data_IF_496126586796
#
_entry.id   IF_496126586796
#
_cell.length_a   1.000
_cell.length_b   1.000
_cell.length_c   1.000
_cell.angle_alpha   90.00
_cell.angle_beta   90.00
_cell.angle_gamma   90.00
#
_symmetry.space_group_name_H-M   'P 1'
#
loop_
_entity.id
_entity.type
_entity.pdbx_description
1 polymer ?
#
# COMPACT_ATOMS: atom_id res chain seq x y z
N UNK A 1 -22.01 0.43 22.48
CA UNK A 1 -21.41 -0.88 21.25
C UNK A 1 -20.22 -0.99 20.75
N UNK A 2 -19.24 -1.86 21.12
CA UNK A 2 -18.03 -1.26 21.60
C UNK A 2 -18.01 -1.98 19.73
N UNK A 3 -16.95 -1.62 19.11
CA UNK A 3 -16.00 -2.52 17.64
C UNK A 3 -15.19 -2.75 18.34
N UNK A 4 -14.79 -4.11 17.43
CA UNK A 4 -13.10 -4.29 17.52
C UNK A 4 -12.47 -3.95 16.14
N UNK A 5 -12.85 -3.49 15.08
CA UNK A 5 -12.45 -2.70 13.90
C UNK A 5 -11.27 -3.35 13.06
N UNK A 6 -11.89 -4.76 12.94
CA UNK A 6 -11.15 -5.81 12.02
C UNK A 6 -11.50 -5.50 10.81
N UNK A 7 -10.47 -5.78 9.50
CA UNK A 7 -10.43 -5.49 8.20
C UNK A 7 -11.15 -6.80 7.90
N UNK A 8 -11.16 -7.04 7.03
CA UNK A 8 -12.00 -7.75 5.86
C UNK A 8 -10.36 -8.52 5.43
N UNK A 9 -9.84 -9.63 5.49
CA UNK A 9 -9.32 -10.94 4.88
C UNK A 9 -9.18 -10.60 3.32
N UNK A 10 -10.26 -10.67 2.89
CA UNK A 10 -10.50 -10.47 1.18
C UNK A 10 -11.60 -9.51 0.80
N UNK A 11 -11.47 -8.41 0.06
CA UNK A 11 -12.41 -7.48 -0.73
C UNK A 11 -12.17 -7.26 -1.66
N UNK A 12 -13.18 -7.01 -2.24
CA UNK A 12 -13.04 -5.54 -3.76
C UNK A 12 -13.15 -4.05 -3.19
N UNK A 13 -12.51 -3.79 -4.35
CA UNK A 13 -12.94 -1.72 -4.22
C UNK A 13 -12.57 -1.50 -5.94
N UNK A 14 -13.37 -0.50 -5.79
CA UNK A 14 -13.64 0.15 -6.77
C UNK A 14 -12.53 1.81 -6.96
N UNK A 15 -12.07 2.26 -8.17
CA UNK A 15 -11.62 3.48 -8.13
C UNK A 15 -12.71 4.70 -7.89
N UNK A 16 -13.62 4.54 -8.46
CA UNK A 16 -14.96 5.44 -8.35
C UNK A 16 -16.36 4.83 -8.00
N UNK A 17 -17.45 5.87 -8.30
CA UNK A 17 -18.59 5.59 -8.53
C UNK A 17 -19.28 5.00 -9.73
N UNK A 18 -18.53 5.24 -11.23
CA UNK A 18 -18.82 4.97 -12.10
C UNK A 18 -19.54 3.64 -12.12
N UNK A 19 -20.27 3.55 -13.19
CA UNK A 19 -20.24 1.75 -13.67
C UNK A 19 -18.96 1.40 -14.52
N UNK A 20 -18.15 1.90 -14.84
CA UNK A 20 -17.23 1.59 -15.69
C UNK A 20 -15.64 1.21 -14.53
N UNK A 21 -15.85 2.04 -13.57
CA UNK A 21 -14.79 1.97 -12.89
C UNK A 21 -14.34 0.27 -12.20
N UNK A 22 -12.70 0.05 -12.83
CA UNK A 22 -12.47 -1.24 -12.75
C UNK A 22 -12.63 -1.66 -11.10
N UNK A 23 -12.39 -2.88 -11.15
CA UNK A 23 -12.72 -3.72 -9.51
C UNK A 23 -11.57 -4.41 -9.30
N UNK A 24 -10.99 -3.93 -8.60
CA UNK A 24 -9.77 -5.00 -7.71
C UNK A 24 -9.99 -5.39 -6.55
N UNK A 25 -9.42 -6.86 -6.47
CA UNK A 25 -9.51 -7.37 -5.00
C UNK A 25 -7.99 -7.28 -4.28
N UNK A 26 -8.21 -6.40 -3.16
CA UNK A 26 -7.40 -6.93 -2.19
C UNK A 26 -7.30 -8.49 -1.50
N UNK A 27 -6.01 -8.36 -1.21
CA UNK A 27 -6.05 -10.03 -0.46
C UNK A 27 -4.82 -9.96 0.82
N UNK A 28 -5.23 -9.44 2.16
CA UNK A 28 -4.78 -9.54 3.35
C UNK A 28 -4.58 -10.95 3.69
N UNK A 29 -4.80 -11.73 3.36
CA UNK A 29 -4.65 -13.65 3.63
C UNK A 29 -3.10 -13.51 3.79
N UNK A 30 -2.54 -14.49 4.62
CA UNK A 30 -1.79 -14.76 4.98
C UNK A 30 -0.50 -15.02 3.77
N UNK A 31 -1.20 -15.51 2.61
CA UNK A 31 -0.92 -16.21 1.46
C UNK A 31 -0.38 -14.77 0.51
N UNK A 32 -2.11 -14.08 0.26
CA UNK A 32 -1.57 -12.51 -0.11
C UNK A 32 -0.68 -11.61 0.83
N UNK A 33 0.03 -11.70 1.67
CA UNK A 33 0.87 -10.82 2.57
C UNK A 33 2.44 -11.45 2.23
N UNK A 34 2.34 -12.56 2.39
CA UNK A 34 3.38 -12.95 2.47
C UNK A 34 4.44 -12.63 0.95
N UNK A 35 5.46 -12.17 1.31
CA UNK A 35 6.68 -11.80 0.03
C UNK A 35 5.96 -9.84 -0.23
N UNK A 36 4.88 -9.43 0.02
CA UNK A 36 5.07 -8.40 -0.13
C UNK A 36 5.72 -7.34 0.56
N UNK A 37 6.57 -7.93 1.85
CA UNK A 37 6.68 -6.87 2.75
C UNK A 37 7.93 -6.39 1.88
N UNK A 38 9.01 -7.04 1.45
CA UNK A 38 10.09 -6.62 0.96
C UNK A 38 9.77 -5.78 0.31
N UNK A 39 9.32 -6.08 -0.91
CA UNK A 39 8.74 -5.47 -1.90
C UNK A 39 8.40 -4.01 -1.19
N UNK A 40 7.43 -4.02 -0.78
CA UNK A 40 6.63 -2.88 -0.08
C UNK A 40 7.97 -1.35 0.68
N UNK A 41 8.64 -2.41 1.59
CA UNK A 41 9.89 -1.66 2.13
C UNK A 41 10.89 -0.91 0.36
N UNK A 42 11.10 -1.68 -0.08
CA UNK A 42 11.59 -1.57 -1.32
C UNK A 42 11.04 0.27 -2.06
N UNK A 43 9.61 0.06 -2.28
CA UNK A 43 9.21 0.93 -2.67
C UNK A 43 8.74 2.26 -1.68
N UNK A 44 8.70 2.38 -0.41
CA UNK A 44 8.98 2.65 0.90
C UNK A 44 10.03 3.57 0.58
N UNK A 45 11.14 2.79 0.02
CA UNK A 45 12.33 3.54 0.13
C UNK A 45 12.80 4.78 -1.01
N UNK A 46 12.22 4.47 -2.05
CA UNK A 46 12.40 5.07 -3.29
C UNK A 46 10.96 6.68 -2.86
N UNK A 47 10.18 6.49 -1.95
CA UNK A 47 9.55 7.50 -1.32
C UNK A 47 10.55 8.70 0.10
N UNK A 48 11.23 7.53 0.77
CA UNK A 48 12.20 8.93 1.52
C UNK A 48 12.98 9.53 0.68
N UNK A 49 13.93 8.39 -0.58
CA UNK A 49 14.97 9.29 -1.36
C UNK A 49 14.27 10.70 -1.65
N UNK A 50 13.03 10.68 -2.06
CA UNK A 50 12.54 12.02 -2.83
C UNK A 50 12.00 12.47 -1.65
N UNK A 51 11.60 12.80 -0.50
CA UNK A 51 11.48 13.47 0.36
C UNK A 51 13.02 14.12 1.04
N UNK A 52 14.05 13.07 1.11
CA UNK A 52 15.53 13.91 1.11
C UNK A 52 15.53 14.84 0.21
N UNK A 53 15.50 14.44 -1.13
CA UNK A 53 16.13 15.18 -2.38
C UNK A 53 14.98 16.78 -2.09
N UNK A 54 13.64 16.65 -1.48
CA UNK A 54 12.55 17.54 -1.32
C UNK A 54 13.18 18.49 -0.22
N UNK A 55 13.65 18.30 0.51
CA UNK A 55 14.18 18.94 1.63
C UNK A 55 15.88 19.98 1.28
N UNK A 56 16.22 18.91 0.63
CA UNK A 56 17.85 19.59 0.02
C UNK A 56 17.69 20.54 -0.82
N UNK A 57 16.08 20.92 -1.39
CA UNK A 57 16.30 21.53 -2.87
C UNK A 57 16.22 21.36 -3.71
N UNK A 58 16.98 19.81 -4.18
CA UNK A 58 17.60 19.34 -5.32
C UNK A 58 16.48 18.76 -6.09
N UNK A 59 15.36 19.35 -6.12
CA UNK A 59 14.21 18.33 -7.11
C UNK A 59 14.35 19.11 -8.05
N UNK A 60 14.21 17.96 -8.97
CA UNK A 60 14.01 18.23 -10.84
C UNK A 60 12.89 17.37 -11.84
N UNK A 61 12.71 17.34 -12.48
CA UNK A 61 11.59 16.61 -13.04
C UNK A 61 11.97 15.31 -13.63
N UNK A 62 12.91 15.14 -12.90
CA UNK A 62 13.36 13.14 -13.17
C UNK A 62 12.36 12.88 -11.68
N UNK A 63 12.25 13.38 -10.71
CA UNK A 63 11.31 12.95 -9.45
C UNK A 63 10.39 12.92 -9.75
N UNK A 64 9.50 13.46 -10.71
CA UNK A 64 7.96 12.74 -11.16
C UNK A 64 8.16 11.20 -11.92
N UNK A 65 9.45 10.78 -12.36
CA UNK A 65 9.32 9.69 -12.89
C UNK A 65 10.07 8.11 -11.91
N UNK A 66 10.63 8.81 -10.68
CA UNK A 66 11.00 8.23 -9.73
C UNK A 66 9.89 7.65 -9.07
N UNK A 67 8.99 8.87 -8.38
CA UNK A 67 7.56 8.99 -8.01
C UNK A 67 6.78 7.99 -8.31
N UNK A 68 6.46 8.38 -9.90
CA UNK A 68 5.55 7.33 -10.64
C UNK A 68 5.91 5.62 -10.50
N UNK A 69 7.66 5.64 -10.77
CA UNK A 69 7.71 4.05 -10.36
C UNK A 69 7.41 3.80 -8.86
N UNK A 70 7.50 4.64 -8.14
CA UNK A 70 7.11 4.28 -6.78
C UNK A 70 5.70 3.80 -6.39
N UNK A 71 4.72 4.58 -7.43
CA UNK A 71 3.38 4.54 -7.59
C UNK A 71 3.12 3.13 -7.95
N UNK A 72 4.15 3.21 -9.09
CA UNK A 72 3.88 1.63 -9.95
C UNK A 72 3.98 0.37 -9.01
N UNK A 73 5.03 0.28 -8.27
CA UNK A 73 5.49 -0.06 -7.59
C UNK A 73 4.34 -0.94 -5.92
N UNK A 74 4.05 0.11 -5.74
CA UNK A 74 2.76 -0.12 -4.74
C UNK A 74 1.48 -1.10 -5.02
N UNK A 75 0.91 -0.07 -6.21
CA UNK A 75 -0.18 -0.37 -6.82
C UNK A 75 0.00 -2.11 -7.93
N UNK A 76 1.19 -2.21 -8.16
CA UNK A 76 1.47 -3.73 -8.69
C UNK A 76 1.32 -4.83 -7.53
N UNK A 77 2.37 -4.26 -6.56
CA UNK A 77 2.46 -4.90 -4.80
C UNK A 77 0.69 -5.25 -4.34
N UNK A 78 0.20 -4.71 -4.54
CA UNK A 78 -0.93 -4.45 -3.58
C UNK A 78 -2.72 -4.67 -4.38
N UNK A 79 -2.38 -4.61 -5.78
CA UNK A 79 -3.62 -4.92 -6.88
C UNK A 79 -3.15 -5.79 -8.24
N UNK A 80 -2.02 -6.54 -8.31
CA UNK A 80 -1.60 -7.14 -8.96
C UNK A 80 -0.98 -6.07 -10.62
N UNK A 81 0.35 -7.41 -10.61
CA UNK A 81 0.69 -6.27 -12.13
C UNK A 81 -0.01 -5.57 -13.26
N UNK A 82 -0.80 -6.16 -13.64
CA UNK A 82 -1.94 -5.42 -14.70
C UNK A 82 -2.67 -4.39 -13.73
N UNK A 83 -2.88 -4.42 -12.23
CA UNK A 83 -3.59 -2.97 -12.33
C UNK A 83 -3.10 -1.38 -12.39
N UNK A 84 -1.62 -1.43 -12.70
CA UNK A 84 -1.34 0.01 -12.60
C UNK A 84 -1.51 0.38 -14.31
N UNK A 85 -1.06 -0.42 -15.62
CA UNK A 85 -1.33 -0.11 -16.78
C UNK A 85 -2.91 0.19 -16.52
N UNK A 86 -3.57 -0.75 -16.48
CA UNK A 86 -5.35 -0.07 -15.77
C UNK A 86 -5.60 1.19 -15.38
N UNK A 87 -5.09 1.24 -14.63
CA UNK A 87 -5.63 2.46 -13.77
C UNK A 87 -4.84 3.63 -14.62
N UNK A 88 -3.79 3.30 -14.99
CA UNK A 88 -2.68 4.56 -15.64
C UNK A 88 -4.38 4.76 -16.69
N UNK A 89 -4.18 3.83 -17.30
CA UNK A 89 -5.44 4.13 -18.89
C UNK A 89 -6.62 5.11 -18.31
N UNK A 90 -7.32 4.21 -17.45
CA UNK A 90 -8.68 4.64 -16.85
C UNK A 90 -8.36 6.36 -16.38
N UNK A 91 -7.66 6.22 -15.82
CA UNK A 91 -7.82 7.56 -14.94
C UNK A 91 -6.89 8.96 -15.94
N UNK A 92 -6.17 8.56 -16.73
CA UNK A 92 -5.42 9.31 -17.71
C UNK A 92 -5.45 9.58 -19.15
N UNK A 93 -6.17 8.09 -19.56
CA UNK A 93 -6.94 8.42 -20.58
C UNK A 93 -5.36 8.82 -21.91
N UNK A 94 -4.34 7.74 -21.77
CA UNK A 94 -3.15 8.24 -22.27
C UNK A 94 -2.14 9.31 -21.74
N UNK A 95 -2.37 9.80 -20.73
CA UNK A 95 -1.52 10.60 -20.30
C UNK A 95 -0.42 10.02 -19.60
N UNK A 96 0.82 10.25 -19.83
CA UNK A 96 2.03 9.80 -18.79
C UNK A 96 1.79 9.49 -17.35
N UNK A 97 2.53 8.73 -16.76
CA UNK A 97 2.37 8.59 -15.35
C UNK A 97 2.84 9.39 -14.40
N UNK A 98 4.11 9.97 -14.86
CA UNK A 98 4.71 11.41 -13.95
C UNK A 98 4.11 12.53 -14.30
N UNK A 99 3.22 12.59 -14.90
CA UNK A 99 2.30 14.08 -15.08
C UNK A 99 0.95 13.64 -14.50
N UNK A 100 1.23 12.59 -13.85
CA UNK A 100 -0.20 12.45 -13.15
C UNK A 100 -0.10 11.74 -11.83
N UNK A 101 1.25 12.37 -10.98
CA UNK A 101 1.53 11.70 -9.84
C UNK A 101 0.27 12.42 -8.50
N UNK A 102 0.27 13.56 -8.80
CA UNK A 102 -0.70 14.21 -7.72
C UNK A 102 -2.44 13.52 -8.06
N UNK A 103 -2.99 13.01 -9.80
CA UNK A 103 -3.76 12.49 -9.55
C UNK A 103 -3.71 11.16 -9.14
N UNK A 104 -2.97 10.53 -9.01
CA UNK A 104 -2.95 8.87 -8.90
C UNK A 104 -2.29 8.80 -7.39
N UNK A 105 -2.03 9.62 -6.14
CA UNK A 105 -1.70 10.03 -5.54
C UNK A 105 -2.79 9.20 -3.78
N UNK A 106 -3.77 9.61 -4.13
CA UNK A 106 -4.90 9.38 -3.28
C UNK A 106 -4.83 7.95 -3.23
N UNK A 107 -4.88 7.16 -4.65
CA UNK A 107 -5.18 5.84 -4.18
C UNK A 107 -3.76 4.86 -3.81
N UNK A 108 -2.67 5.64 -4.26
CA UNK A 108 -1.41 5.24 -3.71
C UNK A 108 -1.31 5.33 -2.23
N UNK A 109 -1.28 6.59 -1.52
CA UNK A 109 -1.56 6.59 0.20
C UNK A 109 -2.90 5.94 0.38
N UNK A 110 -3.89 5.38 -0.32
CA UNK A 110 -5.17 5.18 0.39
C UNK A 110 -4.55 3.45 -0.03
N UNK A 111 -3.83 2.91 -0.38
CA UNK A 111 -2.89 1.14 -0.51
C UNK A 111 -1.94 1.44 0.45
N UNK A 112 -0.99 1.95 0.88
CA UNK A 112 -0.21 2.33 2.15
C UNK A 112 -0.92 2.34 3.09
N UNK A 113 -1.90 2.90 3.85
CA UNK A 113 -2.79 2.86 5.03
C UNK A 113 -3.36 1.72 4.84
N UNK A 114 -3.59 1.23 3.45
CA UNK A 114 -4.27 -0.21 4.47
C UNK A 114 -3.28 -1.66 4.43
N UNK A 115 -2.18 -1.37 3.73
CA UNK A 115 -0.85 -2.19 4.35
C UNK A 115 -0.43 -1.83 5.82
N UNK A 116 -0.53 -0.44 6.01
CA UNK A 116 0.08 -0.36 7.48
C UNK A 116 -0.81 -0.76 8.81
N UNK A 117 -2.12 -0.50 8.39
CA UNK A 117 -3.20 -1.00 8.81
C UNK A 117 -3.51 -2.50 9.57
N UNK A 118 -3.03 -3.51 8.72
CA UNK A 118 -3.10 -5.02 8.97
C UNK A 118 -1.48 -5.27 9.05
N UNK A 119 -0.50 -4.64 8.88
CA UNK A 119 1.10 -4.90 9.56
C UNK A 119 1.01 -4.46 11.03
N UNK A 120 0.53 -3.09 11.59
CA UNK A 120 0.52 -3.06 12.89
C UNK A 120 -0.69 -4.06 13.45
N UNK A 121 -1.72 -4.43 12.96
CA UNK A 121 -2.63 -5.06 13.69
C UNK A 121 -1.91 -6.43 13.77
N UNK A 122 -1.17 -6.96 13.42
CA UNK A 122 0.17 -8.38 12.96
C UNK A 122 1.07 -7.99 13.60
N UNK A 123 1.40 -7.01 14.20
CA UNK A 123 2.73 -6.66 15.46
C UNK A 123 2.01 -7.02 16.63
N UNK A 124 1.28 -5.95 16.88
CA UNK A 124 0.15 -6.10 18.07
C UNK A 124 -0.15 -7.10 18.02
N UNK A 125 -0.92 -8.19 17.34
CA UNK A 125 -1.34 -9.70 18.05
C UNK A 125 -0.06 -10.69 18.31
N UNK A 126 1.02 -10.47 16.94
CA UNK A 126 2.20 -11.29 18.05
C UNK A 126 2.51 -10.80 19.40
N UNK A 127 2.63 -9.46 19.82
CA UNK A 127 3.08 -9.23 21.15
C UNK A 127 1.96 -10.09 22.06
N UNK A 128 0.58 -9.65 22.11
CA UNK A 128 -0.63 -9.83 22.29
C UNK A 128 -0.70 -11.67 22.66
N UNK A 129 0.27 -12.59 22.03
CA UNK A 129 -0.02 -14.14 21.72
C UNK A 129 1.49 -14.50 22.65
N UNK A 130 2.85 -13.68 22.08
CA UNK A 130 3.66 -13.96 23.05
C UNK A 130 3.81 -13.59 24.56
N UNK A 131 3.36 -12.26 24.71
CA UNK A 131 3.38 -11.86 26.31
C UNK A 131 2.45 -12.56 27.21
N UNK A 132 1.03 -13.26 26.87
CA UNK A 132 0.22 -14.02 27.04
C UNK A 132 0.78 -15.52 27.48
N UNK A 133 2.04 -16.07 26.67
CA UNK A 133 2.36 -17.27 26.73
C UNK A 133 3.92 -17.13 27.74
N UNK A 134 4.18 -16.51 28.03
CA UNK A 134 5.29 -16.10 29.00
C UNK A 134 5.47 -15.71 30.12
N UNK A 135 4.34 -15.32 30.34
CA UNK A 135 3.83 -14.52 32.21
C UNK A 135 3.42 -16.01 32.52
N UNK A 136 4.33 -17.30 33.15
CA UNK A 136 4.51 -17.77 34.31
C UNK A 136 3.49 -18.83 34.22
N UNK A 137 3.97 -20.26 33.66
CA UNK A 137 2.84 -21.78 33.62
C UNK A 137 4.26 -22.26 34.25
N UNK A 138 5.36 -21.94 35.11
CA UNK A 138 6.66 -22.23 36.30
C UNK A 138 6.42 -21.35 37.05
N UNK A 139 6.00 -22.00 38.53
CA UNK A 139 6.33 -21.77 39.72
C UNK A 139 5.51 -20.53 40.14
N UNK A 140 4.22 -20.41 40.66
CA UNK A 140 4.30 -21.02 41.78
C UNK A 140 2.74 -21.40 42.60
#
# INVERSE_FOLDING_TARGET
MESINLKKAVRQIRLDDTPESPVYTLDFTNAGISGKSEAMRAALGKFVQLSQGAKDGTLDDGDSEILADAYEAVVSIMLGEEAWPEIVEYIGGGIAPARMTVVLMPLVLWLLDQYNDIMTANDNRVVAKYLRGSVGDSAL
#
